data_IF_516312318854
#
_entry.id   IF_516312318854
#
_cell.length_a   1.000
_cell.length_b   1.000
_cell.length_c   1.000
_cell.angle_alpha   90.00
_cell.angle_beta   90.00
_cell.angle_gamma   90.00
#
_symmetry.space_group_name_H-M   'P 1'
#
loop_
_entity.id
_entity.type
_entity.pdbx_description
1 polymer ?
#
# COMPACT_ATOMS: atom_id res chain seq x y z
N UNK A 1 -5.73 -3.19 -12.90
CA UNK A 1 -5.88 -1.63 -12.72
C UNK A 1 -5.05 -1.54 -13.27
N UNK A 2 -4.50 -1.13 -14.30
CA UNK A 2 -3.02 -0.16 -14.40
C UNK A 2 -2.90 1.40 -13.65
N UNK A 3 -1.86 1.34 -12.97
CA UNK A 3 -1.45 2.14 -11.57
C UNK A 3 -0.54 3.27 -12.27
N UNK A 4 -0.98 4.09 -13.22
CA UNK A 4 -0.09 5.35 -13.81
C UNK A 4 0.51 6.27 -12.62
N UNK A 5 1.71 5.67 -12.91
CA UNK A 5 2.85 6.46 -11.87
C UNK A 5 3.28 7.66 -13.00
N UNK A 6 3.41 9.09 -12.53
CA UNK A 6 4.37 9.67 -12.96
C UNK A 6 5.41 10.41 -11.56
N UNK A 7 6.43 10.19 -12.28
CA UNK A 7 7.60 10.44 -11.61
C UNK A 7 7.88 12.31 -11.98
N UNK A 8 7.73 12.84 -10.67
CA UNK A 8 8.54 14.79 -10.69
C UNK A 8 9.95 14.48 -10.44
N UNK A 9 10.32 14.74 -12.15
CA UNK A 9 12.07 14.80 -12.51
C UNK A 9 12.24 14.03 -14.33
N UNK A 10 13.32 14.93 -13.75
CA UNK A 10 13.72 14.35 -15.79
C UNK A 10 13.83 13.88 -16.88
N UNK A 11 13.43 12.36 -16.06
CA UNK A 11 13.15 11.38 -17.69
C UNK A 11 11.21 11.11 -17.26
N UNK A 12 10.77 11.97 -18.00
CA UNK A 12 8.96 11.87 -18.31
C UNK A 12 8.79 10.73 -19.19
N UNK A 13 9.79 10.15 -19.81
CA UNK A 13 9.66 9.15 -20.77
C UNK A 13 9.79 7.53 -20.41
N UNK A 14 9.74 7.28 -18.99
CA UNK A 14 9.99 5.72 -18.79
C UNK A 14 8.48 5.40 -18.18
N UNK A 15 7.74 4.61 -18.87
CA UNK A 15 6.48 3.87 -18.00
C UNK A 15 7.32 2.70 -17.17
N UNK A 16 6.78 2.74 -15.79
CA UNK A 16 7.08 2.03 -15.02
C UNK A 16 5.56 1.12 -14.72
N UNK A 17 5.76 -0.48 -14.56
CA UNK A 17 4.52 -1.22 -15.07
C UNK A 17 4.80 -1.92 -13.34
N UNK A 18 3.60 -1.67 -12.65
CA UNK A 18 3.58 -2.39 -11.39
C UNK A 18 2.49 -3.69 -11.50
N UNK A 19 2.58 -4.21 -10.23
CA UNK A 19 2.01 -5.15 -9.98
C UNK A 19 0.67 -5.06 -10.41
N UNK A 20 -0.60 -6.21 -9.99
CA UNK A 20 -2.18 -5.68 -9.77
C UNK A 20 -2.54 -6.20 -8.27
N UNK A 21 -3.75 -6.63 -8.16
CA UNK A 21 -4.55 -6.22 -6.65
C UNK A 21 -4.06 -7.60 -6.21
N UNK A 22 -3.31 -8.06 -5.32
CA UNK A 22 -2.87 -9.11 -4.70
C UNK A 22 -4.86 -9.94 -3.88
N UNK A 23 -5.45 -9.08 -2.81
CA UNK A 23 -6.74 -9.58 -2.61
C UNK A 23 -7.54 -10.08 -4.32
N UNK A 24 -7.57 -9.31 -4.89
CA UNK A 24 -8.19 -9.87 -5.78
C UNK A 24 -7.92 -11.20 -6.55
N UNK A 25 -6.32 -11.28 -6.91
CA UNK A 25 -6.00 -12.62 -7.10
C UNK A 25 -6.04 -13.69 -6.65
N UNK A 26 -6.24 -13.63 -4.61
CA UNK A 26 -6.34 -14.55 -4.17
C UNK A 26 -7.70 -15.23 -4.46
N UNK A 27 -8.60 -14.18 -4.58
CA UNK A 27 -10.14 -14.52 -4.47
C UNK A 27 -9.97 -15.43 -5.86
N UNK A 28 -9.59 -15.12 -7.11
CA UNK A 28 -9.92 -15.45 -8.50
C UNK A 28 -9.50 -16.98 -8.30
N UNK A 29 -8.25 -17.20 -7.58
CA UNK A 29 -7.43 -18.57 -6.63
C UNK A 29 -8.67 -19.27 -6.14
N UNK A 30 -9.80 -18.77 -5.88
CA UNK A 30 -10.39 -19.49 -4.72
C UNK A 30 -9.79 -19.64 -3.10
N UNK A 31 -8.75 -18.90 -2.79
CA UNK A 31 -8.11 -18.15 -1.97
C UNK A 31 -9.82 -17.45 -0.88
N UNK A 32 -9.55 -17.85 0.38
CA UNK A 32 -10.34 -17.02 1.40
C UNK A 32 -10.11 -15.63 1.77
N UNK A 33 -10.99 -14.52 1.30
CA UNK A 33 -10.25 -13.22 1.45
C UNK A 33 -11.38 -12.28 2.09
N UNK A 34 -11.70 -12.53 3.15
CA UNK A 34 -12.56 -11.93 3.97
C UNK A 34 -12.89 -10.33 3.44
N UNK A 35 -14.18 -9.75 4.02
CA UNK A 35 -14.18 -8.56 3.75
C UNK A 35 -12.82 -7.54 4.76
N UNK A 36 -12.53 -6.63 3.91
CA UNK A 36 -11.78 -5.60 4.96
C UNK A 36 -11.73 -4.96 5.94
N UNK A 37 -13.38 -4.92 6.46
CA UNK A 37 -14.32 -4.00 6.83
C UNK A 37 -14.17 -4.98 8.27
N UNK A 38 -14.31 -6.62 7.98
CA UNK A 38 -14.88 -7.19 9.31
C UNK A 38 -13.34 -8.25 9.46
N UNK A 39 -12.67 -7.96 8.69
CA UNK A 39 -11.02 -9.20 9.07
C UNK A 39 -9.79 -8.47 8.53
N UNK A 40 -8.67 -9.26 8.57
CA UNK A 40 -7.29 -9.10 8.07
C UNK A 40 -7.40 -9.17 6.36
N UNK A 41 -8.48 -8.97 5.71
CA UNK A 41 -8.11 -8.98 4.13
C UNK A 41 -7.84 -10.06 3.40
N UNK A 42 -6.41 -10.03 2.86
CA UNK A 42 -5.42 -10.18 2.12
C UNK A 42 -4.61 -10.81 3.14
N UNK A 43 -4.67 -9.97 4.07
CA UNK A 43 -3.36 -10.91 5.04
C UNK A 43 -3.72 -12.16 5.63
N UNK A 44 -5.17 -12.68 5.85
CA UNK A 44 -5.13 -13.38 5.72
C UNK A 44 -4.65 -14.75 5.17
N UNK A 45 -3.92 -14.68 4.02
CA UNK A 45 -3.33 -15.75 3.37
C UNK A 45 -2.15 -15.94 3.50
N UNK A 46 -1.71 -14.86 4.85
CA UNK A 46 0.16 -14.97 5.22
C UNK A 46 0.11 -16.13 6.43
N UNK A 47 -1.40 -16.40 6.84
CA UNK A 47 -1.36 -17.40 7.69
C UNK A 47 -1.87 -18.67 7.61
N UNK A 48 -2.24 -18.68 6.03
CA UNK A 48 -3.13 -20.14 5.39
C UNK A 48 -2.64 -20.73 4.02
N UNK A 49 -1.92 -19.52 3.13
CA UNK A 49 -1.53 -19.97 1.67
C UNK A 49 -0.63 -18.96 1.24
N UNK A 50 0.13 -19.06 1.94
CA UNK A 50 2.00 -18.09 1.74
C UNK A 50 2.47 -18.69 0.27
N UNK A 51 2.34 -20.14 -0.36
CA UNK A 51 2.56 -20.43 -1.83
C UNK A 51 1.84 -19.86 -2.37
N UNK A 52 0.68 -19.34 -2.52
CA UNK A 52 -0.24 -18.99 -3.62
C UNK A 52 0.11 -17.43 -3.89
N UNK A 53 0.34 -16.58 -2.52
CA UNK A 53 0.93 -15.34 -2.38
C UNK A 53 2.20 -15.45 -3.02
N UNK A 54 3.22 -16.30 -3.36
CA UNK A 54 3.99 -16.56 -3.86
C UNK A 54 4.34 -16.43 -5.44
N UNK A 55 3.23 -17.35 -5.54
CA UNK A 55 2.87 -17.65 -7.10
C UNK A 55 1.95 -16.73 -8.02
N UNK A 56 1.15 -15.72 -7.72
CA UNK A 56 0.86 -13.99 -7.23
C UNK A 56 1.62 -13.41 -8.00
N UNK A 57 2.98 -13.32 -7.04
CA UNK A 57 3.90 -12.12 -7.57
C UNK A 57 4.57 -12.76 -8.35
N UNK A 58 4.92 -14.27 -8.95
CA UNK A 58 5.73 -14.56 -9.83
C UNK A 58 4.90 -14.38 -11.21
N UNK A 59 3.55 -14.61 -11.22
CA UNK A 59 2.87 -14.35 -12.34
C UNK A 59 2.43 -13.27 -12.89
N UNK A 60 2.59 -12.00 -11.73
CA UNK A 60 2.69 -10.42 -12.11
C UNK A 60 4.00 -10.22 -12.37
N UNK A 61 4.90 -10.93 -12.04
CA UNK A 61 6.53 -10.71 -12.83
C UNK A 61 6.86 -11.18 -13.71
N UNK A 62 5.92 -12.19 -14.44
CA UNK A 62 6.07 -12.79 -15.53
C UNK A 62 5.16 -12.11 -16.67
N UNK A 63 4.37 -11.11 -16.04
CA UNK A 63 3.19 -10.65 -17.09
C UNK A 63 4.01 -8.99 -17.11
N UNK A 64 5.31 -9.10 -16.85
CA UNK A 64 5.82 -7.97 -16.91
C UNK A 64 6.01 -6.64 -15.94
N UNK A 65 5.48 -6.66 -14.73
CA UNK A 65 5.62 -5.90 -13.88
C UNK A 65 7.11 -5.73 -13.61
N UNK A 66 7.82 -4.36 -12.81
CA UNK A 66 9.03 -4.21 -12.55
C UNK A 66 8.91 -3.57 -11.44
N UNK A 67 7.94 -3.74 -10.74
CA UNK A 67 7.88 -4.03 -9.23
C UNK A 67 6.79 -4.02 -8.72
N UNK A 68 6.91 -5.02 -7.19
CA UNK A 68 5.89 -5.67 -6.68
C UNK A 68 6.00 -5.40 -5.45
N UNK A 69 4.29 -5.06 -5.04
CA UNK A 69 4.22 -4.77 -3.84
C UNK A 69 3.50 -6.20 -2.54
N UNK A 70 4.57 -6.35 -1.73
CA UNK A 70 4.34 -7.13 -0.60
C UNK A 70 2.71 -7.07 0.19
N UNK A 71 2.30 -7.99 0.18
CA UNK A 71 0.87 -8.37 0.97
C UNK A 71 0.68 -8.21 2.34
N UNK A 72 1.17 -7.11 2.84
CA UNK A 72 1.48 -6.77 4.07
C UNK A 72 0.16 -5.02 4.34
N UNK A 73 -0.70 -4.75 3.20
CA UNK A 73 -1.72 -4.34 3.03
C UNK A 73 -2.49 -4.40 4.21
N UNK A 74 -3.25 -4.80 4.75
CA UNK A 74 -3.71 -5.39 5.75
C UNK A 74 -3.25 -5.56 7.11
N UNK A 75 -1.81 -5.65 7.40
CA UNK A 75 -0.95 -5.57 8.83
C UNK A 75 -0.84 -4.85 9.31
N UNK A 76 -1.92 -3.89 9.94
CA UNK A 76 -1.30 -2.72 10.93
C UNK A 76 -2.35 -3.15 11.79
N UNK A 77 -1.99 -2.27 13.02
CA UNK A 77 -2.28 -2.87 14.33
C UNK A 77 -3.64 -2.57 14.73
N UNK A 78 -4.65 -1.78 14.46
CA UNK A 78 -5.86 -1.85 14.18
C UNK A 78 -6.65 -2.80 13.73
N UNK A 79 -5.88 -3.31 12.47
CA UNK A 79 -6.56 -4.44 11.83
C UNK A 79 -6.44 -5.96 12.74
N UNK A 80 -5.63 -5.81 13.29
CA UNK A 80 -4.52 -7.23 13.36
C UNK A 80 -5.39 -7.31 14.88
N UNK A 81 -5.40 -6.54 15.86
CA UNK A 81 -6.03 -5.94 17.12
C UNK A 81 -7.53 -6.92 17.36
N UNK A 82 -8.44 -6.24 16.01
CA UNK A 82 -9.92 -6.92 15.57
C UNK A 82 -9.95 -8.62 15.39
N UNK A 83 -8.75 -9.19 15.15
CA UNK A 83 -8.07 -10.45 14.12
C UNK A 83 -7.55 -11.38 15.56
N UNK A 84 -7.64 -10.98 16.84
CA UNK A 84 -6.69 -11.26 17.81
C UNK A 84 -5.20 -11.68 17.94
N UNK A 85 -4.84 -10.94 16.71
CA UNK A 85 -3.35 -11.41 16.17
C UNK A 85 -2.35 -9.57 16.09
N UNK A 86 -2.76 -8.94 17.02
CA UNK A 86 -2.56 -7.48 17.75
C UNK A 86 -0.53 -7.87 17.97
N UNK A 87 -0.11 -8.89 18.56
CA UNK A 87 1.51 -9.20 18.41
C UNK A 87 2.16 -9.86 16.97
N UNK A 88 1.29 -9.59 16.35
CA UNK A 88 1.97 -10.51 15.15
C UNK A 88 1.77 -9.17 13.90
N UNK A 89 2.69 -7.97 14.47
CA UNK A 89 2.42 -7.38 13.76
C UNK A 89 3.99 -6.74 12.83
N UNK A 90 4.70 -7.61 13.17
CA UNK A 90 6.69 -7.36 13.00
C UNK A 90 6.28 -8.99 12.10
N UNK A 91 5.80 -9.61 12.55
CA UNK A 91 6.27 -11.41 12.49
C UNK A 91 5.11 -11.28 10.67
N UNK A 92 4.29 -10.93 10.64
CA UNK A 92 3.66 -10.61 9.66
C UNK A 92 4.29 -10.16 8.16
N UNK A 93 4.45 -8.84 8.77
CA UNK A 93 5.02 -7.86 7.97
C UNK A 93 6.30 -8.48 7.32
N UNK A 94 7.35 -8.78 8.38
CA UNK A 94 8.75 -9.37 7.34
C UNK A 94 8.10 -10.91 7.03
N UNK A 95 7.22 -11.64 7.14
CA UNK A 95 6.86 -12.69 6.36
C UNK A 95 6.28 -12.26 4.91
N UNK A 96 5.13 -11.23 4.75
CA UNK A 96 4.64 -10.78 3.82
C UNK A 96 6.66 -10.32 2.27
N UNK A 97 7.35 -9.88 3.05
CA UNK A 97 8.46 -9.12 2.32
C UNK A 97 8.86 -10.63 2.37
N UNK A 98 9.67 -11.71 3.17
CA UNK A 98 9.99 -12.39 2.77
C UNK A 98 9.66 -13.11 1.80
N UNK A 99 8.42 -13.74 1.52
CA UNK A 99 7.85 -14.09 0.32
C UNK A 99 8.03 -13.31 -0.78
N UNK A 100 7.82 -12.20 -0.82
CA UNK A 100 8.56 -11.30 -2.31
C UNK A 100 9.58 -11.35 -2.51
N UNK A 101 10.20 -11.51 -1.72
CA UNK A 101 12.04 -11.21 -2.04
C UNK A 101 11.96 -12.74 -2.68
N UNK A 102 11.71 -13.91 -2.00
CA UNK A 102 11.59 -14.87 -2.48
C UNK A 102 11.11 -15.32 -3.92
N UNK A 103 10.13 -14.60 -4.16
CA UNK A 103 9.44 -14.23 -5.57
C UNK A 103 10.43 -13.53 -6.67
N UNK A 104 11.04 -12.61 -6.06
CA UNK A 104 12.09 -11.66 -6.95
C UNK A 104 13.26 -12.91 -7.06
N UNK A 105 13.64 -13.15 -6.32
CA UNK A 105 14.57 -14.17 -6.48
C UNK A 105 14.39 -15.29 -7.44
N UNK A 106 13.14 -15.96 -7.25
CA UNK A 106 13.21 -16.89 -8.13
C UNK A 106 13.31 -16.52 -9.71
N UNK A 107 12.31 -15.66 -9.66
CA UNK A 107 12.54 -14.97 -10.99
C UNK A 107 13.35 -14.85 -11.81
N UNK A 108 14.58 -14.25 -11.31
CA UNK A 108 15.91 -14.09 -11.92
C UNK A 108 15.96 -13.12 -12.69
N UNK A 109 14.94 -11.88 -12.67
CA UNK A 109 14.42 -10.32 -13.18
C UNK A 109 14.99 -9.57 -12.10
N UNK A 110 15.36 -8.55 -12.89
CA UNK A 110 15.70 -7.66 -12.03
C UNK A 110 14.53 -6.99 -11.37
N UNK A 111 13.38 -6.70 -10.31
CA UNK A 111 12.76 -6.60 -10.10
C UNK A 111 12.48 -5.42 -8.47
N UNK A 112 11.62 -4.36 -8.25
CA UNK A 112 11.64 -3.41 -7.30
C UNK A 112 10.56 -3.99 -6.45
N UNK A 113 11.31 -4.08 -5.07
CA UNK A 113 10.32 -4.73 -3.92
C UNK A 113 9.49 -3.16 -3.11
N UNK A 114 8.32 -3.24 -3.52
CA UNK A 114 7.75 -2.48 -2.41
C UNK A 114 6.58 -2.70 -1.47
N UNK A 115 6.37 -1.95 -0.44
CA UNK A 115 5.40 -2.42 0.89
C UNK A 115 4.67 -1.31 1.25
N UNK A 116 3.72 -1.57 1.57
CA UNK A 116 2.48 -0.73 1.94
C UNK A 116 2.67 0.09 3.19
N UNK A 117 2.30 1.36 3.33
CA UNK A 117 1.60 2.05 4.21
C UNK A 117 0.23 2.53 4.39
N UNK A 118 -0.72 1.67 4.41
CA UNK A 118 -1.94 1.50 4.20
C UNK A 118 -2.62 2.40 5.23
N UNK A 119 -4.31 2.86 4.83
CA UNK A 119 -4.73 3.22 6.18
C UNK A 119 -4.63 2.36 7.16
N UNK A 120 -4.86 2.79 8.61
CA UNK A 120 -4.61 2.32 9.50
C UNK A 120 -5.92 1.42 9.86
N UNK A 121 -6.78 1.91 9.89
CA UNK A 121 -8.43 1.31 10.39
C UNK A 121 -8.79 0.54 9.36
N UNK A 122 -8.70 1.19 8.49
CA UNK A 122 -9.71 0.29 6.95
C UNK A 122 -9.92 1.55 5.69
N UNK A 123 -9.90 0.83 4.42
CA UNK A 123 -10.03 1.46 3.08
C UNK A 123 -11.19 2.48 3.16
N UNK A 124 -11.31 3.76 2.75
CA UNK A 124 -12.30 4.55 2.21
C UNK A 124 -13.16 4.83 3.04
N UNK A 125 -13.21 4.70 5.08
CA UNK A 125 -13.11 5.08 5.67
C UNK A 125 -12.87 6.30 6.87
N UNK A 126 -12.70 7.61 6.00
CA UNK A 126 -12.23 8.70 6.53
C UNK A 126 -12.51 8.99 7.53
N UNK A 127 -13.82 8.93 7.94
CA UNK A 127 -14.37 8.93 9.20
C UNK A 127 -13.51 8.29 10.51
N UNK A 128 -12.95 7.53 10.37
CA UNK A 128 -12.32 6.51 11.57
C UNK A 128 -11.06 6.51 11.44
N UNK A 129 -10.48 8.27 10.87
CA UNK A 129 -8.81 8.54 11.49
C UNK A 129 -8.92 8.80 12.68
N UNK A 130 -7.72 8.25 13.47
CA UNK A 130 -7.30 8.30 14.61
C UNK A 130 -6.85 9.89 15.18
N UNK A 131 -6.15 10.46 15.74
CA UNK A 131 -5.89 11.34 16.33
C UNK A 131 -4.63 11.30 15.48
N UNK A 132 -3.66 12.46 15.34
CA UNK A 132 -2.44 12.47 14.49
C UNK A 132 -1.41 12.19 14.77
N UNK A 133 -1.10 12.11 16.46
CA UNK A 133 -0.19 11.82 17.09
C UNK A 133 -0.42 10.14 17.24
N UNK A 134 -1.13 9.64 17.21
CA UNK A 134 -2.00 7.90 17.20
C UNK A 134 -1.59 7.59 16.43
N UNK A 135 -1.79 8.03 14.89
CA UNK A 135 -1.35 7.73 13.42
C UNK A 135 0.30 7.56 12.98
N UNK A 136 0.26 8.76 13.78
CA UNK A 136 2.34 9.02 13.39
C UNK A 136 3.10 7.53 14.26
N UNK A 137 2.66 7.67 15.44
CA UNK A 137 3.27 6.43 16.34
C UNK A 137 2.85 4.85 15.59
N UNK A 138 2.12 4.76 14.96
CA UNK A 138 1.47 3.30 14.86
C UNK A 138 2.41 3.26 13.30
N UNK A 139 2.28 4.18 12.43
CA UNK A 139 2.81 4.22 11.19
C UNK A 139 4.24 4.12 11.15
N UNK A 140 4.97 4.79 12.50
CA UNK A 140 6.34 5.01 12.85
C UNK A 140 6.72 3.53 13.25
N UNK A 141 6.01 3.02 13.76
CA UNK A 141 6.08 1.23 13.88
C UNK A 141 6.55 0.72 12.56
N UNK A 142 5.61 0.62 11.80
CA UNK A 142 5.43 -0.51 10.14
C UNK A 142 6.79 0.67 10.05
N UNK A 143 6.93 1.81 9.67
CA UNK A 143 8.12 1.99 8.99
C UNK A 143 9.40 1.46 9.55
N UNK A 144 9.42 1.40 10.57
CA UNK A 144 10.91 1.03 11.68
C UNK A 144 10.91 -0.40 11.07
N UNK A 145 9.94 -1.13 10.58
CA UNK A 145 9.70 -2.78 9.97
C UNK A 145 10.59 -2.65 9.11
N UNK A 146 10.15 -1.80 8.08
CA UNK A 146 10.38 -1.65 6.47
C UNK A 146 11.62 -1.19 5.89
N UNK A 147 12.32 -0.42 7.23
CA UNK A 147 13.75 0.99 7.33
C UNK A 147 14.52 -0.44 6.58
N UNK A 148 15.10 -0.15 5.38
CA UNK A 148 16.37 -1.06 4.57
C UNK A 148 15.68 -2.70 4.17
N UNK A 149 14.51 -2.51 4.44
CA UNK A 149 13.83 -3.84 3.90
C UNK A 149 13.34 -4.10 2.56
N UNK A 150 12.86 -2.99 1.78
CA UNK A 150 12.44 -2.38 0.63
C UNK A 150 13.03 -1.19 -0.11
N UNK A 151 12.37 -1.18 -1.63
CA UNK A 151 13.06 0.05 -2.34
C UNK A 151 11.77 0.83 -1.99
N UNK A 152 11.30 0.25 -2.04
CA UNK A 152 9.83 2.09 -2.33
C UNK A 152 8.68 1.10 -1.39
N UNK A 153 8.53 2.13 -0.30
CA UNK A 153 7.80 2.59 0.67
C UNK A 153 6.35 3.37 0.07
N UNK A 154 4.79 3.00 -0.03
CA UNK A 154 3.46 3.32 -0.57
C UNK A 154 2.66 3.88 0.28
N UNK A 155 3.03 5.06 0.61
CA UNK A 155 1.70 5.68 1.25
C UNK A 155 0.45 5.41 0.56
N UNK A 156 -0.42 4.04 0.50
CA UNK A 156 -1.50 4.11 -0.54
C UNK A 156 -2.91 4.37 -0.13
N UNK A 157 -4.05 4.57 -0.92
CA UNK A 157 -5.71 4.68 -0.91
C UNK A 157 -5.68 5.52 0.18
N UNK A 158 -4.71 6.48 0.59
CA UNK A 158 -4.97 7.79 1.15
C UNK A 158 -6.24 8.30 0.87
N UNK A 159 -7.23 8.31 2.06
CA UNK A 159 -8.87 8.49 1.92
C UNK A 159 -9.04 10.26 2.99
N UNK A 160 -7.86 10.62 3.32
CA UNK A 160 -7.84 11.86 4.26
C UNK A 160 -6.48 12.25 4.23
N UNK A 161 -6.04 13.62 3.81
CA UNK A 161 -5.26 14.82 4.16
C UNK A 161 -4.14 14.19 5.13
N UNK A 162 -4.53 14.00 6.65
CA UNK A 162 -4.51 14.08 8.01
C UNK A 162 -3.56 12.35 7.90
N UNK A 163 -4.26 11.32 7.61
CA UNK A 163 -3.54 10.46 7.11
C UNK A 163 -2.60 10.05 6.21
N UNK A 164 -2.58 10.46 5.20
CA UNK A 164 -1.27 10.72 4.24
C UNK A 164 -0.50 11.38 5.20
N UNK A 165 -0.28 12.20 5.59
CA UNK A 165 0.54 12.95 6.53
C UNK A 165 1.10 12.42 7.42
N UNK A 166 0.02 11.85 7.97
CA UNK A 166 1.02 11.07 9.04
C UNK A 166 2.03 10.01 8.71
N UNK A 167 1.40 9.22 7.65
CA UNK A 167 2.13 8.11 7.27
C UNK A 167 3.76 8.90 6.56
N UNK A 168 3.05 9.75 5.73
CA UNK A 168 4.48 10.22 4.83
C UNK A 168 5.29 11.00 5.58
N UNK A 169 5.27 10.93 7.35
CA UNK A 169 6.00 11.74 7.58
C UNK A 169 6.91 10.58 8.57
N UNK A 170 6.51 9.34 8.99
CA UNK A 170 7.65 8.76 9.08
C UNK A 170 9.00 7.78 8.57
N UNK A 171 8.58 8.14 7.14
CA UNK A 171 9.30 7.70 6.20
C UNK A 171 10.06 8.87 5.60
N UNK A 172 10.22 10.30 6.23
CA UNK A 172 11.02 10.83 5.55
C UNK A 172 13.00 11.11 5.87
N UNK A 173 13.09 9.96 6.79
CA UNK A 173 14.68 10.08 6.42
C UNK A 173 14.59 8.69 5.91
N UNK A 174 13.61 7.88 5.64
CA UNK A 174 13.78 6.45 4.97
C UNK A 174 14.99 6.45 3.37
N UNK A 175 15.77 5.81 3.31
CA UNK A 175 16.75 5.33 1.87
C UNK A 175 15.63 4.71 1.12
N UNK A 176 14.38 4.24 1.04
CA UNK A 176 13.38 3.81 0.31
C UNK A 176 12.91 5.14 -0.49
N UNK A 177 12.58 4.55 -1.50
CA UNK A 177 11.42 5.60 -2.54
C UNK A 177 10.11 6.04 -1.97
N UNK A 178 9.71 7.14 -1.27
CA UNK A 178 8.51 7.56 -0.61
C UNK A 178 7.66 8.20 -2.06
N UNK A 179 6.27 6.54 -2.06
CA UNK A 179 4.91 7.58 -2.89
C UNK A 179 3.72 7.61 -2.22
N UNK A 180 3.21 8.64 -2.60
CA UNK A 180 1.95 8.50 -2.20
C UNK A 180 0.60 8.25 -3.04
N UNK A 181 0.15 7.55 -2.63
CA UNK A 181 -1.43 7.06 -3.68
C UNK A 181 -2.51 7.71 -2.94
N UNK A 182 -3.32 8.31 -3.11
CA UNK A 182 -4.75 9.16 -2.98
C UNK A 182 -5.76 7.91 -3.71
N UNK A 183 -7.00 7.63 -2.70
CA UNK A 183 -8.37 7.53 -3.41
C UNK A 183 -9.41 8.17 -3.86
N UNK A 184 -9.58 8.22 -4.71
CA UNK A 184 -10.96 9.40 -4.95
C UNK A 184 -12.46 8.69 -4.55
N UNK A 185 -12.76 9.54 -4.00
CA UNK A 185 -14.58 9.24 -3.94
C UNK A 185 -15.83 8.90 -4.72
N UNK A 186 -15.99 7.85 -5.12
CA UNK A 186 -16.66 7.01 -6.03
C UNK A 186 -17.50 7.79 -7.13
N UNK A 187 -18.29 8.44 -6.22
CA UNK A 187 -19.21 9.61 -7.11
C UNK A 187 -19.12 11.43 -7.02
N UNK A 188 -17.95 11.71 -6.55
CA UNK A 188 -17.55 13.22 -6.47
C UNK A 188 -16.09 13.07 -7.24
N UNK A 189 -15.85 13.83 -8.53
CA UNK A 189 -14.67 14.19 -8.64
C UNK A 189 -14.12 14.80 -8.58
N UNK A 190 -12.81 14.41 -8.03
CA UNK A 190 -11.98 15.16 -7.62
C UNK A 190 -11.92 14.97 -5.91
N UNK A 191 -12.42 14.29 -5.71
CA UNK A 191 -12.71 14.50 -3.68
C UNK A 191 -12.17 13.13 -3.70
N UNK A 192 -11.66 12.71 -2.24
CA UNK A 192 -11.48 12.41 -1.47
C UNK A 192 -12.40 11.79 -0.46
N UNK A 193 -13.23 10.07 -0.29
CA UNK A 193 -13.90 10.30 0.89
C UNK A 193 -13.96 10.77 2.12
N UNK A 194 -12.91 11.56 2.32
CA UNK A 194 -13.19 12.69 3.72
C UNK A 194 -14.09 13.50 3.67
N UNK A 195 -14.57 14.09 1.75
CA UNK A 195 -14.73 15.09 0.93
C UNK A 195 -13.92 16.31 0.88
N UNK A 196 -12.47 16.11 1.32
CA UNK A 196 -11.76 16.93 0.80
C UNK A 196 -11.38 17.04 -0.95
N UNK A 197 -10.81 17.85 -1.14
CA UNK A 197 -10.59 18.38 -2.45
C UNK A 197 -9.33 17.85 -2.74
N UNK A 198 -8.54 16.72 -3.67
CA UNK A 198 -7.45 16.65 -3.91
C UNK A 198 -6.82 17.55 -3.88
N UNK A 199 -6.65 18.46 -4.32
CA UNK A 199 -5.91 19.50 -4.49
C UNK A 199 -5.10 20.77 -2.85
N UNK A 200 -6.11 20.31 -2.45
CA UNK A 200 -6.02 21.16 -1.03
C UNK A 200 -5.37 19.52 0.00
N UNK A 201 -5.76 18.47 -0.31
CA UNK A 201 -5.20 17.29 0.61
C UNK A 201 -3.50 17.34 0.12
N UNK A 202 -3.57 17.40 -1.01
CA UNK A 202 -2.11 17.94 -1.53
C UNK A 202 -0.99 18.53 -0.99
N UNK A 203 -1.42 20.09 -0.88
CA UNK A 203 -1.32 21.50 0.09
C UNK A 203 -1.15 20.66 1.70
N UNK A 204 -1.37 19.67 1.78
CA UNK A 204 -0.96 19.46 3.16
C UNK A 204 0.30 18.26 3.06
N UNK A 205 0.74 17.98 2.38
CA UNK A 205 1.64 17.10 2.25
C UNK A 205 2.50 17.76 1.07
N UNK A 206 2.62 18.41 0.74
CA UNK A 206 3.58 18.94 -0.28
C UNK A 206 5.40 19.39 0.13
N UNK A 207 5.41 19.88 0.93
CA UNK A 207 6.64 20.05 2.31
C UNK A 207 7.02 18.84 2.36
N UNK A 208 6.44 17.66 2.49
CA UNK A 208 7.15 16.30 2.48
C UNK A 208 7.67 15.93 1.32
N UNK A 209 8.67 15.18 1.74
CA UNK A 209 9.34 14.32 0.52
C UNK A 209 8.58 13.54 0.58
N UNK A 210 8.19 13.24 -1.28
CA UNK A 210 7.60 12.33 -2.14
C UNK A 210 8.40 11.83 -3.60
N UNK A 211 8.87 10.95 -3.90
CA UNK A 211 9.24 10.80 -4.80
C UNK A 211 8.16 10.28 -6.28
N UNK A 212 7.07 9.78 -5.92
CA UNK A 212 6.29 10.03 -6.59
C UNK A 212 4.55 9.67 -6.02
N UNK A 213 3.60 10.46 -7.02
CA UNK A 213 2.55 10.45 -6.63
C UNK A 213 1.30 9.78 -7.63
N UNK A 214 0.71 9.08 -7.24
CA UNK A 214 -0.71 7.93 -7.41
C UNK A 214 -2.18 8.20 -7.31
N UNK A 215 -2.62 7.83 -7.77
CA UNK A 215 -4.30 7.51 -7.96
C UNK A 215 -4.23 5.79 -8.00
N UNK A 216 -4.73 5.09 -6.84
CA UNK A 216 -5.13 3.90 -6.44
C UNK A 216 -6.26 3.58 -5.94
N UNK A 217 -6.97 2.42 -6.25
CA UNK A 217 -8.44 1.67 -5.69
C UNK A 217 -9.55 2.69 -5.34
N UNK A 218 -9.64 3.06 -6.87
CA UNK A 218 -11.07 4.23 -7.49
C UNK A 218 -10.59 3.81 -8.75
N UNK A 219 -12.67 4.23 -9.37
CA UNK A 219 -12.73 3.49 -10.15
C UNK A 219 -11.89 4.31 -11.45
N UNK A 220 -11.28 4.04 -12.83
CA UNK A 220 -10.78 4.51 -13.88
C UNK A 220 -11.73 5.76 -14.70
N UNK A 221 -12.84 6.06 -14.17
CA UNK A 221 -13.49 6.91 -14.57
C UNK A 221 -13.66 8.39 -13.43
N UNK A 222 -12.42 8.23 -12.68
CA UNK A 222 -12.90 9.24 -11.35
C UNK A 222 -10.90 10.01 -11.44
N UNK A 223 -10.17 9.46 -12.14
CA UNK A 223 -9.25 9.54 -12.92
C UNK A 223 -8.89 10.49 -14.01
N UNK A 224 -9.98 10.59 -15.01
CA UNK A 224 -10.23 11.36 -16.42
C UNK A 224 -10.54 12.88 -16.28
#
# INVERSE_FOLDING_TARGET
INLNIFRLGEEMNKLLIGDGGMGSELRFRGVEVPSHIESIWSALALTTNTQIIKEVHLDYIEAGAQYITANNYAVTQPILERADLANQLEDLTLLSLSIAKDAIQESGKDIKLAASLPPLETSYRADLILDYSKMYDQYQELANILEGEVDIIICETMAHSLEAKAALSTIQDSTSEKWLGWTLHGNRSNTLPSGENIIEAFEVTKDLKCDAYMINCCGVNMVT
#
